data_IF_663390509711
#
_entry.id   IF_663390509711
#
_cell.length_a   1.000
_cell.length_b   1.000
_cell.length_c   1.000
_cell.angle_alpha   90.00
_cell.angle_beta   90.00
_cell.angle_gamma   90.00
#
_symmetry.space_group_name_H-M   'P 1'
#
loop_
_entity.id
_entity.type
_entity.pdbx_description
1 polymer ?
#
# COMPACT_ATOMS: atom_id res chain seq x y z
N UNK A 1 -12.03 5.31 -13.66
CA UNK A 1 -11.32 3.85 -13.29
C UNK A 1 -10.14 4.72 -12.78
N UNK A 2 -9.40 4.90 -11.57
CA UNK A 2 -8.08 5.04 -11.23
C UNK A 2 -8.11 5.77 -10.41
N UNK A 3 -8.96 7.02 -10.00
CA UNK A 3 -9.28 8.02 -9.37
C UNK A 3 -8.95 7.53 -8.13
N UNK A 4 -7.82 7.53 -7.09
CA UNK A 4 -7.91 7.05 -5.84
C UNK A 4 -9.00 7.86 -5.42
N UNK A 5 -9.36 8.62 -5.11
CA UNK A 5 -10.68 9.54 -4.42
C UNK A 5 -11.53 8.59 -4.54
N UNK A 6 -12.29 8.75 -5.51
CA UNK A 6 -13.59 8.24 -6.04
C UNK A 6 -13.34 6.74 -5.04
N UNK A 7 -12.35 5.82 -5.04
CA UNK A 7 -12.29 4.98 -4.37
C UNK A 7 -12.52 4.79 -3.02
N UNK A 8 -11.87 5.93 -2.39
CA UNK A 8 -11.92 6.47 -1.30
C UNK A 8 -13.31 6.92 -0.63
N UNK A 9 -14.04 6.94 -1.12
CA UNK A 9 -15.84 7.97 -1.16
C UNK A 9 -16.53 6.64 -1.16
N UNK A 10 -15.98 5.22 -1.45
CA UNK A 10 -16.65 4.12 -1.89
C UNK A 10 -17.97 4.53 -2.44
N UNK A 11 -18.42 5.06 -3.44
CA UNK A 11 -19.33 5.58 -3.90
C UNK A 11 -20.69 6.66 -3.50
N UNK A 12 -19.67 6.99 -1.79
CA UNK A 12 -20.69 8.24 -1.05
C UNK A 12 -20.67 9.40 -2.67
N UNK A 13 -21.76 10.16 -2.30
CA UNK A 13 -21.72 11.47 -3.15
C UNK A 13 -20.87 12.33 -2.32
N UNK A 14 -19.93 13.27 -2.42
CA UNK A 14 -19.32 14.45 -2.02
C UNK A 14 -19.04 15.24 -2.79
N UNK A 15 -19.30 16.20 -2.03
CA UNK A 15 -19.05 17.26 -2.75
C UNK A 15 -18.03 18.07 -3.41
N UNK A 16 -17.51 18.60 -4.70
CA UNK A 16 -16.86 19.01 -5.66
C UNK A 16 -15.79 19.51 -4.66
N UNK A 17 -16.15 20.36 -3.71
CA UNK A 17 -14.99 21.03 -2.86
C UNK A 17 -14.23 20.11 -1.65
N UNK A 18 -15.26 19.12 -0.96
CA UNK A 18 -14.53 18.11 -0.67
C UNK A 18 -13.66 17.01 -1.26
N UNK A 19 -14.16 16.41 -2.56
CA UNK A 19 -13.35 15.89 -3.23
C UNK A 19 -12.01 16.53 -3.84
N UNK A 20 -11.63 17.99 -4.00
CA UNK A 20 -10.71 19.00 -4.00
C UNK A 20 -9.56 19.25 -3.13
N UNK A 21 -10.54 19.09 -1.59
CA UNK A 21 -9.74 19.36 -0.24
C UNK A 21 -8.81 17.77 -0.14
N UNK A 22 -9.60 16.62 -0.55
CA UNK A 22 -8.52 15.15 -0.51
C UNK A 22 -7.75 14.89 -1.79
N UNK A 23 -8.44 15.53 -2.88
CA UNK A 23 -6.99 15.57 -3.50
C UNK A 23 -6.02 16.14 -3.38
N UNK A 24 -5.68 17.58 -2.67
CA UNK A 24 -4.79 18.48 -2.06
C UNK A 24 -4.29 17.72 -0.86
N UNK A 25 -4.89 16.91 0.23
CA UNK A 25 -4.60 16.49 1.39
C UNK A 25 -3.31 15.14 0.88
N UNK A 26 -4.01 14.41 -0.23
CA UNK A 26 -3.56 13.32 -0.63
C UNK A 26 -2.15 13.48 -1.49
N UNK A 27 -2.04 15.24 -1.96
CA UNK A 27 -0.82 15.62 -3.19
C UNK A 27 -1.24 15.16 -4.31
N UNK A 28 -2.37 14.41 -4.83
CA UNK A 28 -3.03 14.28 -5.92
C UNK A 28 -3.11 14.97 -6.85
N UNK A 29 -3.28 16.71 -7.05
CA UNK A 29 -3.11 17.54 -7.06
C UNK A 29 -1.53 17.90 -8.35
N UNK A 30 -0.89 17.38 -7.87
CA UNK A 30 0.55 17.46 -8.36
C UNK A 30 0.99 16.44 -9.46
N UNK A 31 1.84 16.98 -10.17
CA UNK A 31 2.23 16.16 -11.04
C UNK A 31 2.28 14.66 -11.01
N UNK A 32 2.35 13.76 -11.89
CA UNK A 32 2.22 12.46 -11.56
C UNK A 32 3.98 11.94 -10.91
N UNK A 33 5.37 12.73 -11.49
CA UNK A 33 6.61 12.48 -11.56
C UNK A 33 6.85 12.49 -10.10
N UNK A 34 6.04 13.90 -9.43
CA UNK A 34 6.32 14.44 -8.35
C UNK A 34 5.86 13.55 -6.59
N UNK A 35 4.77 13.19 -7.10
CA UNK A 35 3.95 12.35 -6.87
C UNK A 35 4.39 10.88 -5.95
N UNK A 36 5.24 10.43 -7.28
CA UNK A 36 6.28 9.45 -7.40
C UNK A 36 7.54 9.99 -6.54
N UNK A 37 8.15 10.91 -7.07
CA UNK A 37 9.15 10.79 -6.07
C UNK A 37 9.04 10.73 -4.39
N UNK A 38 8.01 11.43 -4.29
CA UNK A 38 7.93 11.68 -2.63
C UNK A 38 6.95 10.76 -2.21
N UNK A 39 6.54 10.07 -2.67
CA UNK A 39 6.20 8.60 -2.07
C UNK A 39 7.66 7.52 -2.05
N UNK A 40 8.57 7.59 -3.03
CA UNK A 40 9.09 6.79 -2.86
C UNK A 40 10.80 7.29 -1.63
N UNK A 41 10.63 8.73 -1.71
CA UNK A 41 11.54 9.36 -0.51
C UNK A 41 11.29 9.20 0.66
N UNK A 42 9.55 8.94 0.77
CA UNK A 42 9.35 8.58 2.17
C UNK A 42 9.40 6.85 2.48
N UNK A 43 8.95 6.16 1.79
CA UNK A 43 9.33 4.89 1.29
C UNK A 43 10.72 4.44 1.30
N UNK A 44 11.62 5.03 1.44
CA UNK A 44 13.19 4.66 2.05
C UNK A 44 13.17 4.94 3.21
N UNK A 45 12.56 5.57 4.38
CA UNK A 45 12.71 6.29 5.32
C UNK A 45 11.65 5.46 6.07
N UNK A 46 11.19 4.19 5.63
CA UNK A 46 10.12 3.29 6.42
C UNK A 46 8.75 4.09 6.58
N UNK A 47 8.23 5.59 5.78
CA UNK A 47 7.08 5.87 5.96
C UNK A 47 6.66 4.98 4.43
N UNK A 48 5.29 4.50 4.72
CA UNK A 48 4.59 4.06 3.30
C UNK A 48 3.35 4.55 3.29
N UNK A 49 3.21 5.52 3.85
CA UNK A 49 1.54 6.43 4.36
C UNK A 49 0.93 5.64 5.24
N UNK A 50 -0.72 5.85 5.29
CA UNK A 50 -1.65 5.54 5.19
C UNK A 50 -2.68 4.45 4.69
N UNK A 51 -2.94 3.11 5.07
CA UNK A 51 -4.08 2.72 4.44
C UNK A 51 -5.70 3.47 4.64
N UNK A 52 -6.22 3.62 3.06
CA UNK A 52 -7.14 4.31 2.96
C UNK A 52 -8.05 3.56 3.71
N UNK A 53 -8.38 2.20 3.48
CA UNK A 53 -9.48 0.79 3.40
C UNK A 53 -9.23 0.57 5.33
N UNK A 54 -7.70 0.33 5.98
CA UNK A 54 -7.68 0.05 7.32
C UNK A 54 -7.41 0.98 7.95
N UNK A 55 -7.51 2.20 7.88
CA UNK A 55 -7.24 3.67 7.96
C UNK A 55 -6.23 3.65 9.47
N UNK A 56 -5.15 3.02 8.54
CA UNK A 56 -4.00 2.06 10.19
C UNK A 56 -2.77 3.15 8.78
N UNK A 57 -1.46 2.82 9.72
CA UNK A 57 0.00 2.59 8.89
C UNK A 57 0.21 1.63 8.06
N UNK A 58 0.27 2.37 6.95
CA UNK A 58 0.70 0.48 5.62
C UNK A 58 1.99 -0.18 6.69
N UNK A 59 3.21 0.16 7.27
CA UNK A 59 3.84 -0.72 7.69
C UNK A 59 3.30 -1.58 8.81
N UNK A 60 2.69 -1.22 9.19
CA UNK A 60 1.61 -1.97 10.39
C UNK A 60 1.42 -3.00 10.01
N UNK A 61 0.33 -3.13 8.80
CA UNK A 61 -0.18 -3.75 7.72
C UNK A 61 0.72 -5.14 7.67
N UNK A 62 1.57 -4.45 6.97
CA UNK A 62 2.70 -5.57 6.70
C UNK A 62 2.96 -6.35 7.49
N UNK A 63 4.07 -5.53 8.56
CA UNK A 63 4.31 -6.36 9.61
C UNK A 63 3.61 -7.08 10.49
N UNK A 64 1.96 -7.27 10.68
CA UNK A 64 1.18 -8.04 11.16
C UNK A 64 1.07 -9.13 10.57
N UNK A 65 0.90 -9.17 8.95
CA UNK A 65 1.38 -10.33 7.88
C UNK A 65 2.28 -10.72 7.64
N UNK A 66 3.44 -10.21 7.58
CA UNK A 66 4.90 -10.88 7.73
C UNK A 66 5.12 -12.20 8.09
N UNK A 67 4.70 -12.34 9.24
CA UNK A 67 5.18 -13.65 9.79
C UNK A 67 4.45 -14.96 9.58
N UNK A 68 3.03 -14.55 8.88
CA UNK A 68 2.61 -16.10 8.43
C UNK A 68 3.47 -16.09 7.32
N UNK A 69 3.10 -15.14 6.30
CA UNK A 69 3.85 -15.10 4.87
C UNK A 69 5.19 -16.05 5.01
N UNK A 70 6.05 -15.43 5.79
CA UNK A 70 7.77 -16.08 5.58
C UNK A 70 7.14 -17.48 6.12
N UNK A 71 6.26 -18.04 6.97
CA UNK A 71 6.25 -19.72 7.67
C UNK A 71 5.74 -20.12 6.42
N UNK A 72 4.53 -19.89 5.80
CA UNK A 72 4.32 -20.49 4.67
C UNK A 72 5.23 -20.56 3.73
N UNK A 73 5.80 -19.56 3.10
CA UNK A 73 6.82 -19.21 1.57
C UNK A 73 7.86 -20.12 2.35
N UNK A 74 8.79 -19.95 3.58
CA UNK A 74 9.53 -20.58 4.01
C UNK A 74 10.00 -22.28 4.25
N UNK A 75 8.46 -22.66 5.04
CA UNK A 75 8.64 -23.91 5.09
C UNK A 75 8.17 -24.77 3.59
N UNK A 76 7.72 -23.73 2.58
CA UNK A 76 7.49 -24.91 0.89
C UNK A 76 8.62 -24.45 0.53
N UNK A 77 9.16 -23.64 0.64
CA UNK A 77 10.69 -23.10 0.07
C UNK A 77 11.65 -24.31 0.38
N UNK A 78 12.33 -24.81 2.05
CA UNK A 78 12.70 -25.96 2.36
C UNK A 78 11.91 -27.25 1.90
N UNK A 79 10.84 -28.04 1.92
CA UNK A 79 10.40 -28.55 1.45
C UNK A 79 10.42 -29.16 -0.06
N UNK A 80 10.84 -27.83 -1.17
CA UNK A 80 10.68 -27.94 -2.48
C UNK A 80 12.12 -27.87 -2.57
N UNK A 81 13.06 -27.21 -2.00
CA UNK A 81 14.78 -27.77 -1.77
C UNK A 81 15.42 -28.83 -1.28
N UNK A 82 14.67 -29.42 -0.67
CA UNK A 82 15.01 -30.56 0.05
C UNK A 82 14.91 -32.19 -1.26
N UNK A 83 12.69 -31.74 -1.45
CA UNK A 83 12.42 -32.77 -3.02
C UNK A 83 13.14 -32.70 -3.84
N UNK A 84 14.06 -31.55 -4.67
CA UNK A 84 14.91 -31.27 -5.28
C UNK A 84 16.11 -31.48 -5.66
N UNK A 85 16.59 -31.39 -4.34
CA UNK A 85 18.25 -32.24 -4.17
C UNK A 85 18.14 -34.26 -3.87
N UNK A 86 16.60 -34.38 -3.41
CA UNK A 86 16.91 -35.26 -3.06
C UNK A 86 16.54 -36.37 -4.48
N UNK A 87 15.45 -36.04 -5.54
CA UNK A 87 15.48 -36.18 -6.82
C UNK A 87 16.37 -36.23 -8.15
#
# INVERSE_FOLDING_TARGET
PGDPVKHMTQGRPVSTEQLAAMRREFGLDLPMWQQFTDYCGKALTGDFGMSYQFRAPVIDKVAEALPATLLLTGTAFVLYTMLGIWL
#
